data_IF_087301358965
#
_entry.id   IF_087301358965
#
_cell.length_a   1.000
_cell.length_b   1.000
_cell.length_c   1.000
_cell.angle_alpha   90.00
_cell.angle_beta   90.00
_cell.angle_gamma   90.00
#
_symmetry.space_group_name_H-M   'P 1'
#
loop_
_entity.id
_entity.type
_entity.pdbx_description
1 polymer ?
#
# COMPACT_ATOMS: atom_id res chain seq x y z
N UNK A 1 16.18 -17.02 25.23
CA UNK A 1 16.12 -15.68 24.60
C UNK A 1 15.52 -15.80 22.93
N UNK A 2 16.27 -17.15 22.48
CA UNK A 2 15.46 -17.00 21.22
C UNK A 2 14.42 -17.07 20.62
N UNK A 3 13.45 -17.99 21.91
CA UNK A 3 12.04 -18.46 21.90
C UNK A 3 11.21 -17.27 21.99
N UNK A 4 11.60 -16.52 22.72
CA UNK A 4 10.59 -14.36 23.02
C UNK A 4 10.09 -14.13 22.13
N UNK A 5 11.54 -13.81 21.07
CA UNK A 5 11.39 -13.08 20.04
C UNK A 5 10.47 -13.39 19.13
N UNK A 6 10.93 -14.62 18.91
CA UNK A 6 9.90 -15.40 17.44
C UNK A 6 7.98 -15.72 17.54
N UNK A 7 7.83 -15.50 19.24
CA UNK A 7 6.13 -15.37 19.48
C UNK A 7 5.20 -14.42 18.60
N UNK A 8 5.76 -12.96 19.31
CA UNK A 8 5.32 -11.90 18.78
C UNK A 8 5.43 -11.88 16.93
N UNK A 9 6.46 -12.09 16.46
CA UNK A 9 6.71 -12.67 14.70
C UNK A 9 5.74 -13.37 14.58
N UNK A 10 5.39 -14.83 15.21
CA UNK A 10 4.78 -15.96 14.38
C UNK A 10 3.18 -15.44 14.70
N UNK A 11 2.85 -14.74 15.48
CA UNK A 11 1.17 -14.00 16.31
C UNK A 11 0.98 -13.15 14.25
N UNK A 12 1.98 -12.05 14.65
CA UNK A 12 2.05 -11.37 13.14
C UNK A 12 1.56 -11.95 12.17
N UNK A 13 2.72 -12.65 11.75
CA UNK A 13 2.27 -13.59 10.11
C UNK A 13 1.43 -14.53 10.16
N UNK A 14 0.66 -14.69 11.28
CA UNK A 14 -0.78 -15.43 11.07
C UNK A 14 -1.79 -14.43 11.42
N UNK A 15 -2.07 -13.27 11.63
CA UNK A 15 -2.92 -12.55 11.11
C UNK A 15 -2.51 -12.04 9.63
N UNK A 16 -1.56 -11.31 9.06
CA UNK A 16 -1.17 -11.21 7.81
C UNK A 16 -1.29 -12.19 6.93
N UNK A 17 -1.38 -13.75 7.43
CA UNK A 17 -1.72 -14.70 5.90
C UNK A 17 -3.28 -14.50 6.26
N UNK A 18 -3.99 -14.73 6.94
CA UNK A 18 -5.55 -14.58 7.38
C UNK A 18 -6.10 -13.39 6.81
N UNK A 19 -5.36 -11.92 7.18
CA UNK A 19 -5.91 -11.21 6.10
C UNK A 19 -5.86 -10.69 4.91
N UNK A 20 -4.44 -11.61 4.37
CA UNK A 20 -4.03 -11.76 2.68
C UNK A 20 -5.03 -12.58 2.31
N UNK A 21 -5.34 -13.59 2.90
CA UNK A 21 -7.07 -14.90 2.51
C UNK A 21 -8.12 -14.07 2.37
N UNK A 22 -8.41 -13.60 3.10
CA UNK A 22 -9.77 -12.16 3.35
C UNK A 22 -10.09 -11.26 2.52
N UNK A 23 -8.55 -10.55 1.97
CA UNK A 23 -8.28 -9.98 0.94
C UNK A 23 -8.55 -10.54 -0.10
N UNK A 24 -8.15 -11.58 -0.72
CA UNK A 24 -8.07 -12.35 -2.28
C UNK A 24 -9.88 -13.12 -2.21
N UNK A 25 -10.58 -13.67 -1.05
CA UNK A 25 -11.95 -13.48 -0.72
C UNK A 25 -12.98 -12.73 -1.61
N UNK A 26 -12.64 -11.18 -0.84
CA UNK A 26 -13.11 -9.96 -1.03
C UNK A 26 -13.09 -9.41 -2.65
N UNK A 27 -12.19 -9.62 -3.52
CA UNK A 27 -12.05 -9.58 -4.69
C UNK A 27 -12.03 -10.49 -5.46
N UNK A 28 -12.29 -11.91 -5.11
CA UNK A 28 -12.79 -12.60 -6.26
C UNK A 28 -14.75 -12.36 -5.86
N UNK A 29 -14.73 -11.94 -4.58
CA UNK A 29 -16.61 -11.63 -4.22
C UNK A 29 -16.90 -10.42 -5.41
N UNK A 30 -16.09 -9.78 -5.10
CA UNK A 30 -16.11 -8.28 -6.26
C UNK A 30 -16.62 -8.77 -7.92
N UNK A 31 -15.35 -9.80 -7.88
CA UNK A 31 -15.25 -10.18 -9.77
C UNK A 31 -16.42 -10.63 -9.58
N UNK A 32 -17.04 -11.69 -9.10
CA UNK A 32 -18.49 -12.96 -9.04
C UNK A 32 -19.26 -11.73 -9.67
N UNK A 33 -19.61 -11.25 -8.33
CA UNK A 33 -21.13 -10.44 -8.48
C UNK A 33 -21.54 -8.95 -9.44
N UNK A 34 -19.67 -8.31 -9.70
CA UNK A 34 -19.84 -7.37 -10.58
C UNK A 34 -20.05 -7.81 -12.34
N UNK A 35 -20.03 -9.52 -12.37
CA UNK A 35 -20.22 -9.97 -13.71
C UNK A 35 -21.32 -10.83 -13.63
N UNK A 36 -22.30 -11.35 -12.21
CA UNK A 36 -23.18 -11.70 -12.19
C UNK A 36 -24.84 -10.90 -12.42
N UNK A 37 -25.67 -11.32 -11.93
CA UNK A 37 -26.97 -10.95 -11.82
C UNK A 37 -27.02 -9.83 -11.16
N UNK A 38 -26.22 -9.47 -10.22
CA UNK A 38 -26.36 -8.17 -9.23
C UNK A 38 -25.28 -7.49 -9.90
N UNK A 39 -25.12 -7.21 -10.99
CA UNK A 39 -23.90 -5.87 -11.62
C UNK A 39 -24.09 -4.73 -11.57
N UNK A 40 -25.59 -4.79 -11.72
CA UNK A 40 -25.87 -3.29 -11.37
C UNK A 40 -26.48 -2.64 -10.53
N UNK A 41 -26.93 -3.62 -9.33
CA UNK A 41 -27.15 -3.38 -8.11
C UNK A 41 -25.66 -2.83 -7.31
N UNK A 42 -24.44 -3.98 -7.71
CA UNK A 42 -23.01 -3.42 -7.37
C UNK A 42 -22.24 -1.88 -7.60
N UNK A 43 -22.30 -1.62 -8.92
CA UNK A 43 -21.91 -0.27 -9.19
C UNK A 43 -22.92 0.72 -8.97
N UNK A 44 -24.53 0.71 -8.83
CA UNK A 44 -25.32 1.29 -8.30
C UNK A 44 -25.03 1.58 -6.75
N UNK A 45 -24.40 0.50 -5.70
CA UNK A 45 -24.31 1.21 -4.47
C UNK A 45 -23.39 2.21 -4.17
N UNK A 46 -21.95 1.44 -5.16
CA UNK A 46 -20.91 2.24 -5.10
C UNK A 46 -21.13 4.20 -5.34
N UNK A 47 -22.10 3.89 -6.60
CA UNK A 47 -22.15 5.54 -6.98
C UNK A 47 -22.67 6.07 -6.05
N UNK A 48 -23.81 5.23 -5.12
CA UNK A 48 -24.82 6.01 -4.02
C UNK A 48 -23.92 7.27 -3.75
N UNK A 49 -24.39 8.79 -3.24
CA UNK A 49 -24.21 9.45 -2.64
C UNK A 49 -24.70 9.21 -0.80
N UNK A 50 -23.85 9.55 -0.26
CA UNK A 50 -24.50 9.28 1.23
C UNK A 50 -23.53 11.14 2.00
N UNK A 51 -24.36 11.84 2.35
CA UNK A 51 -24.31 12.91 2.80
C UNK A 51 -24.33 12.98 4.34
N UNK A 52 -22.98 13.25 4.67
CA UNK A 52 -23.15 13.90 6.65
C UNK A 52 -23.07 15.32 6.61
N UNK A 53 -23.57 15.52 7.59
CA UNK A 53 -24.02 17.14 7.97
C UNK A 53 -25.20 17.47 7.21
N UNK A 54 -25.48 19.03 7.43
CA UNK A 54 -26.27 19.77 6.86
C UNK A 54 -25.99 20.34 5.36
N UNK A 55 -26.78 21.03 4.42
CA UNK A 55 -26.65 21.53 3.63
C UNK A 55 -25.89 22.71 3.30
N UNK A 56 -25.45 23.45 4.54
CA UNK A 56 -24.43 24.27 4.60
C UNK A 56 -22.99 23.93 5.05
N UNK A 57 -23.08 22.78 5.54
CA UNK A 57 -21.65 22.23 6.20
C UNK A 57 -21.85 20.91 6.07
N UNK A 58 -21.92 20.26 4.92
CA UNK A 58 -22.01 18.73 5.21
C UNK A 58 -20.99 18.39 3.98
N UNK A 59 -20.45 17.01 3.99
CA UNK A 59 -19.60 16.28 2.76
C UNK A 59 -20.45 15.14 2.37
N UNK A 60 -20.43 15.59 1.19
CA UNK A 60 -21.63 14.42 0.03
C UNK A 60 -20.29 13.68 -1.00
N UNK A 61 -20.21 12.89 -0.74
CA UNK A 61 -19.86 11.56 -0.85
C UNK A 61 -20.39 10.59 -1.84
N UNK A 62 -19.71 9.97 -3.01
CA UNK A 62 -20.29 8.41 -3.23
C UNK A 62 -19.79 7.33 -1.99
N UNK A 63 -20.40 6.22 -1.66
CA UNK A 63 -19.83 5.04 -1.46
C UNK A 63 -18.61 4.92 -1.77
N UNK A 64 -18.20 4.37 -3.04
CA UNK A 64 -16.55 4.65 -3.36
C UNK A 64 -15.89 5.57 -2.81
N UNK A 65 -16.20 6.80 -3.14
CA UNK A 65 -15.08 8.11 -2.39
C UNK A 65 -15.26 7.86 -0.60
N UNK A 66 -16.13 7.41 -0.10
CA UNK A 66 -16.11 7.06 1.18
C UNK A 66 -14.71 6.11 1.43
N UNK A 67 -14.83 5.25 1.10
CA UNK A 67 -13.68 3.75 0.94
C UNK A 67 -12.68 4.35 0.79
N UNK A 68 -12.25 5.26 -0.56
CA UNK A 68 -11.45 5.79 -1.31
C UNK A 68 -9.80 6.60 -0.50
N UNK A 69 -11.16 7.53 -0.05
CA UNK A 69 -10.41 8.75 0.35
C UNK A 69 -10.75 8.59 2.27
N UNK A 70 -11.73 8.14 2.90
CA UNK A 70 -11.58 7.83 4.30
C UNK A 70 -11.16 7.00 5.10
N UNK A 71 -11.86 5.78 4.72
CA UNK A 71 -11.50 4.49 4.74
C UNK A 71 -9.57 4.48 4.80
N UNK A 72 -9.25 4.66 3.27
CA UNK A 72 -7.70 4.78 3.34
C UNK A 72 -7.32 5.96 3.94
N UNK A 73 -7.34 7.04 4.53
CA UNK A 73 -6.77 7.81 5.49
C UNK A 73 -6.20 7.20 6.47
N UNK A 74 -7.87 6.47 6.91
CA UNK A 74 -7.09 5.56 8.31
C UNK A 74 -6.21 4.50 8.17
N UNK A 75 -6.01 3.84 6.57
CA UNK A 75 -5.29 3.01 5.99
C UNK A 75 -3.78 3.80 6.23
N UNK A 76 -3.69 4.75 6.14
CA UNK A 76 -2.26 5.47 5.43
C UNK A 76 -1.90 5.95 6.96
N UNK A 77 -2.36 6.34 7.58
CA UNK A 77 -2.43 6.80 9.42
C UNK A 77 -1.74 5.62 9.91
N UNK A 78 -2.41 4.32 9.86
CA UNK A 78 -2.08 3.12 10.20
C UNK A 78 -0.69 2.58 10.03
N UNK A 79 -0.19 2.43 8.84
CA UNK A 79 1.09 2.24 7.89
C UNK A 79 2.19 3.29 8.34
N UNK A 80 1.35 4.71 8.60
CA UNK A 80 2.81 5.64 9.21
C UNK A 80 2.69 5.53 10.48
N UNK A 81 2.28 4.80 11.77
CA UNK A 81 2.13 4.66 12.70
C UNK A 81 3.54 3.38 12.95
N UNK A 82 3.42 2.35 11.82
CA UNK A 82 3.82 1.19 11.64
C UNK A 82 5.16 1.55 11.02
N UNK A 83 5.36 2.48 9.86
CA UNK A 83 6.75 3.20 9.42
C UNK A 83 7.47 4.10 10.31
N UNK A 84 6.58 4.63 11.24
CA UNK A 84 7.35 5.64 12.49
C UNK A 84 8.23 4.62 13.34
N UNK A 85 7.47 3.34 14.11
CA UNK A 85 7.70 2.46 14.35
C UNK A 85 8.99 1.55 14.48
N UNK A 86 8.79 1.53 12.88
CA UNK A 86 10.07 0.67 12.11
C UNK A 86 11.40 1.51 12.16
N UNK A 87 11.30 2.79 11.82
CA UNK A 87 12.06 3.57 12.12
C UNK A 87 13.01 3.86 13.38
N UNK A 88 12.18 4.09 14.25
CA UNK A 88 12.89 4.26 15.83
C UNK A 88 12.74 3.21 16.70
N UNK A 89 12.26 2.06 16.11
CA UNK A 89 12.43 0.77 17.04
C UNK A 89 12.71 -0.85 16.02
N UNK A 90 12.10 -0.68 15.29
CA UNK A 90 12.26 -1.99 14.59
C UNK A 90 13.58 -2.05 13.61
N UNK A 91 13.51 -3.02 12.62
CA UNK A 91 14.57 -3.13 11.61
C UNK A 91 15.16 -2.13 10.53
N UNK A 92 14.50 -1.03 10.72
CA UNK A 92 14.77 -0.11 9.82
C UNK A 92 15.58 0.86 11.09
N UNK A 93 15.66 0.81 11.80
CA UNK A 93 16.65 1.28 13.06
C UNK A 93 18.03 1.43 12.93
N UNK A 94 18.05 0.02 12.49
CA UNK A 94 19.82 -0.11 12.04
C UNK A 94 20.08 0.17 10.61
N UNK A 95 21.03 1.09 10.26
CA UNK A 95 21.16 1.78 8.74
C UNK A 95 21.78 0.23 7.64
N UNK A 96 22.67 -0.52 8.89
CA UNK A 96 23.11 -1.72 7.68
C UNK A 96 22.09 -2.51 7.67
N UNK A 97 21.25 -2.77 8.25
CA UNK A 97 19.84 -4.05 8.44
C UNK A 97 18.84 -3.17 7.31
N UNK A 98 18.55 -1.55 7.22
CA UNK A 98 17.78 -1.16 6.57
C UNK A 98 18.75 -0.86 4.81
N UNK A 99 19.79 -1.30 4.70
CA UNK A 99 20.13 -0.69 3.22
C UNK A 99 19.90 -1.44 2.37
N UNK A 100 19.22 -2.58 2.65
CA UNK A 100 19.30 -3.97 1.70
C UNK A 100 17.93 -3.52 1.15
N UNK A 101 16.67 -3.44 1.87
CA UNK A 101 15.43 -3.39 1.65
C UNK A 101 15.21 -2.00 1.00
N UNK A 102 16.15 -0.69 1.39
CA UNK A 102 15.87 0.26 0.99
C UNK A 102 16.44 0.68 -1.04
N UNK A 103 17.73 -0.28 -1.02
CA UNK A 103 18.13 -0.49 -1.88
C UNK A 103 16.47 -1.09 -3.41
N UNK A 104 16.27 -2.72 -2.71
CA UNK A 104 15.65 -2.68 -3.38
C UNK A 104 14.28 -2.45 -3.69
N UNK A 105 13.62 -1.70 -2.15
CA UNK A 105 12.52 -0.14 -2.81
C UNK A 105 12.77 0.28 -3.92
N UNK A 106 14.19 1.55 -4.37
CA UNK A 106 14.09 1.96 -4.79
C UNK A 106 14.01 1.80 -6.26
N UNK A 107 14.84 0.56 -6.90
CA UNK A 107 14.74 -0.67 -8.01
C UNK A 107 13.18 -1.36 -8.17
N UNK A 108 12.69 -1.69 -6.97
CA UNK A 108 11.21 -1.90 -7.24
C UNK A 108 9.78 -0.44 -7.35
N UNK A 109 10.55 0.25 -7.28
CA UNK A 109 9.62 1.82 -7.54
C UNK A 109 9.87 2.48 -8.98
N UNK A 110 11.50 2.51 -9.23
CA UNK A 110 12.06 2.97 -10.41
C UNK A 110 11.82 2.18 -11.57
N UNK A 111 12.27 0.70 -11.44
CA UNK A 111 12.29 0.05 -12.43
C UNK A 111 10.80 -0.47 -13.08
N UNK A 112 9.68 -0.34 -12.60
CA UNK A 112 8.77 -0.49 -12.99
C UNK A 112 8.05 0.97 -13.66
N UNK A 113 8.09 1.40 -12.86
CA UNK A 113 7.65 3.10 -13.73
C UNK A 113 8.19 2.75 -15.03
N UNK A 114 10.02 3.00 -14.99
CA UNK A 114 10.36 2.99 -16.26
C UNK A 114 9.86 2.02 -17.59
N UNK A 115 9.62 0.52 -16.94
CA UNK A 115 8.94 0.19 -18.09
C UNK A 115 6.80 0.05 -17.93
N UNK A 116 6.80 0.91 -17.47
CA UNK A 116 5.30 1.72 -17.98
C UNK A 116 5.43 3.08 -18.36
N UNK A 117 6.67 3.47 -18.38
CA UNK A 117 7.05 5.02 -19.14
C UNK A 117 7.41 4.54 -20.44
N UNK A 118 7.76 3.62 -20.77
CA UNK A 118 8.13 2.93 -21.91
C UNK A 118 7.04 2.85 -22.97
N UNK A 119 6.48 2.00 -22.53
CA UNK A 119 5.52 1.48 -23.27
C UNK A 119 3.88 3.10 -23.22
N UNK A 120 4.10 3.39 -22.27
CA UNK A 120 3.18 5.10 -22.59
C UNK A 120 3.28 6.62 -23.06
N UNK A 121 4.76 6.71 -23.01
CA UNK A 121 5.10 7.89 -23.92
C UNK A 121 4.82 8.46 -24.51
N UNK A 122 4.14 7.73 -25.63
CA UNK A 122 3.27 8.53 -26.63
C UNK A 122 2.50 9.65 -26.16
N UNK A 123 1.54 9.00 -25.37
CA UNK A 123 0.20 9.91 -24.65
C UNK A 123 0.28 10.36 -23.30
N UNK A 124 0.42 11.44 -22.89
CA UNK A 124 0.31 12.45 -22.06
C UNK A 124 -0.46 11.74 -20.95
N UNK A 125 -1.75 11.60 -21.20
CA UNK A 125 -2.64 11.22 -20.23
C UNK A 125 -2.51 9.73 -19.70
N UNK A 126 -2.28 8.89 -20.60
CA UNK A 126 -1.76 8.06 -20.05
C UNK A 126 -0.77 7.29 -19.48
N UNK A 127 0.61 8.24 -19.43
CA UNK A 127 1.37 8.57 -18.69
C UNK A 127 1.49 9.01 -17.34
N UNK A 128 0.51 9.40 -16.62
CA UNK A 128 -0.09 9.65 -15.44
C UNK A 128 0.01 8.37 -14.64
N UNK A 129 -0.25 7.09 -15.35
CA UNK A 129 -0.34 6.13 -14.84
C UNK A 129 0.87 5.72 -14.27
N UNK A 130 2.29 5.88 -14.05
CA UNK A 130 3.51 5.80 -14.16
C UNK A 130 4.08 4.73 -12.59
N UNK A 131 3.13 5.47 -12.10
CA UNK A 131 3.06 5.15 -10.60
C UNK A 131 2.69 3.51 -9.93
N UNK A 132 1.32 3.53 -10.72
CA UNK A 132 0.67 2.48 -10.50
C UNK A 132 1.29 1.03 -10.78
N UNK A 133 2.59 0.78 -11.13
CA UNK A 133 3.21 -0.83 -11.43
C UNK A 133 4.23 -0.57 -9.97
N UNK A 134 4.69 0.57 -9.78
CA UNK A 134 5.11 1.42 -8.24
C UNK A 134 5.50 0.31 -7.00
N UNK A 135 3.99 0.08 -6.67
CA UNK A 135 3.24 0.10 -5.80
C UNK A 135 3.19 -1.47 -4.98
N UNK A 136 3.52 -1.89 -3.70
CA UNK A 136 3.64 -3.52 -3.59
C UNK A 136 2.34 -3.44 -2.21
N UNK A 137 1.08 -4.22 -2.50
CA UNK A 137 0.77 -4.68 -1.38
C UNK A 137 1.30 -5.75 -0.59
N UNK A 138 1.60 -5.40 0.54
CA UNK A 138 2.03 -5.87 2.13
C UNK A 138 1.11 -7.39 2.44
N UNK A 139 0.15 -6.62 3.03
CA UNK A 139 -0.87 -7.95 3.46
C UNK A 139 -1.21 -9.02 2.34
N UNK A 140 -0.93 -8.67 0.91
CA UNK A 140 -1.28 -9.74 0.12
C UNK A 140 -0.16 -10.47 0.19
N UNK A 141 1.15 -10.20 -0.20
CA UNK A 141 2.36 -10.45 -0.66
C UNK A 141 2.66 -11.41 0.71
N UNK A 142 2.58 -10.73 1.68
CA UNK A 142 2.70 -11.99 3.39
C UNK A 142 2.02 -12.61 3.56
N UNK A 143 0.77 -12.48 2.93
CA UNK A 143 -0.34 -13.61 2.80
C UNK A 143 0.10 -14.63 1.85
N UNK A 144 0.53 -14.74 1.08
CA UNK A 144 0.88 -15.45 -0.05
C UNK A 144 2.16 -16.02 0.75
N UNK A 145 3.06 -15.42 1.03
CA UNK A 145 4.28 -16.29 1.51
C UNK A 145 4.29 -16.65 2.72
N UNK A 146 3.33 -16.59 3.50
CA UNK A 146 3.15 -17.04 4.57
C UNK A 146 2.52 -18.31 4.62
N UNK A 147 1.75 -18.84 2.85
CA UNK A 147 1.07 -20.45 2.86
C UNK A 147 2.26 -21.19 3.29
N UNK A 148 3.65 -20.76 2.57
CA UNK A 148 4.51 -21.72 2.59
C UNK A 148 5.64 -22.01 3.86
N UNK A 149 4.64 -21.69 4.68
CA UNK A 149 5.17 -21.79 6.53
C UNK A 149 6.33 -21.32 6.42
N UNK A 150 7.07 -22.57 7.56
CA UNK A 150 8.29 -22.68 7.59
C UNK A 150 9.44 -22.76 6.37
N UNK A 151 9.08 -23.19 5.47
CA UNK A 151 10.01 -23.15 4.16
C UNK A 151 11.18 -21.77 3.71
N UNK A 152 9.99 -21.09 4.53
CA UNK A 152 10.72 -19.57 3.90
C UNK A 152 11.61 -19.13 5.13
N UNK A 153 12.91 -18.82 5.01
CA UNK A 153 13.80 -17.84 5.94
C UNK A 153 12.88 -17.16 6.62
N UNK A 154 12.87 -16.50 8.12
CA UNK A 154 12.40 -15.87 8.72
C UNK A 154 13.30 -14.22 8.05
N UNK A 155 14.34 -14.23 7.80
CA UNK A 155 15.09 -13.33 7.08
C UNK A 155 14.72 -12.89 6.13
N UNK A 156 13.84 -14.09 4.96
CA UNK A 156 13.06 -13.12 3.57
C UNK A 156 12.03 -12.59 3.59
N UNK A 157 11.54 -13.18 4.87
CA UNK A 157 9.85 -12.49 5.57
C UNK A 157 10.12 -11.02 5.89
N UNK A 158 11.12 -11.15 6.82
CA UNK A 158 11.64 -9.37 7.68
C UNK A 158 12.31 -8.42 6.26
N UNK A 159 12.83 -9.22 5.13
CA UNK A 159 13.40 -8.49 4.32
C UNK A 159 12.17 -7.98 3.23
N UNK A 160 10.77 -8.61 3.12
CA UNK A 160 10.18 -8.42 2.45
C UNK A 160 8.96 -7.11 2.87
N UNK A 161 8.60 -7.59 4.02
CA UNK A 161 8.03 -6.58 4.82
C UNK A 161 8.59 -5.01 5.14
N UNK A 162 10.35 -5.11 5.64
CA UNK A 162 11.09 -3.89 5.29
C UNK A 162 10.71 -3.43 4.07
N UNK A 163 11.17 -3.92 3.22
CA UNK A 163 11.17 -3.05 1.65
C UNK A 163 9.84 -3.21 1.30
N UNK A 164 8.86 -3.58 1.42
CA UNK A 164 6.98 -3.08 1.30
C UNK A 164 6.62 -1.71 1.91
N UNK A 165 7.38 -1.78 3.14
CA UNK A 165 6.83 -0.40 3.98
C UNK A 165 7.65 0.91 3.28
N UNK A 166 8.84 0.61 2.60
CA UNK A 166 9.48 1.76 2.49
C UNK A 166 8.64 1.53 0.58
N UNK A 167 8.02 1.02 0.34
CA UNK A 167 7.75 1.80 -1.07
C UNK A 167 6.29 2.04 -0.55
N UNK A 168 5.67 1.67 0.23
CA UNK A 168 4.29 2.49 0.90
C UNK A 168 4.60 4.09 1.12
N UNK A 169 6.38 4.16 1.53
CA UNK A 169 6.76 5.89 1.89
C UNK A 169 6.64 6.17 0.91
N UNK A 170 7.43 5.72 -0.25
CA UNK A 170 7.12 5.89 -1.83
C UNK A 170 6.46 6.02 -2.40
N UNK A 171 5.35 5.02 -1.85
CA UNK A 171 3.97 6.05 -3.01
C UNK A 171 3.18 6.75 -2.49
N UNK A 172 3.37 7.19 -0.72
CA UNK A 172 2.72 8.44 0.24
C UNK A 172 3.65 9.77 -0.27
N UNK A 173 4.87 9.56 -0.77
CA UNK A 173 5.81 10.74 -1.72
C UNK A 173 5.11 10.91 -2.82
N UNK A 174 4.85 10.12 -3.62
CA UNK A 174 4.78 9.96 -5.13
C UNK A 174 2.80 10.73 -5.10
N UNK A 175 2.61 9.87 -4.41
CA UNK A 175 0.70 10.72 -4.39
C UNK A 175 0.77 12.11 -3.46
N UNK A 176 1.66 12.62 -2.75
CA UNK A 176 1.47 13.74 -2.02
C UNK A 176 1.90 15.08 -3.37
N UNK A 177 3.16 14.52 -4.32
CA UNK A 177 3.93 15.53 -5.44
C UNK A 177 3.61 15.69 -6.64
N UNK A 178 2.75 14.36 -7.01
CA UNK A 178 2.52 14.26 -8.34
C UNK A 178 1.15 13.90 -8.73
N UNK A 179 -0.14 13.53 -7.54
CA UNK A 179 -1.44 13.12 -7.73
C UNK A 179 -2.36 14.17 -7.14
N UNK A 180 -1.31 15.72 -6.39
CA UNK A 180 -2.39 16.69 -5.71
C UNK A 180 -3.04 17.52 -7.17
N UNK A 181 -4.29 17.54 -6.54
CA UNK A 181 -5.37 18.81 -7.60
C UNK A 181 -4.86 20.14 -7.65
N UNK A 182 -5.58 21.07 -7.92
CA UNK A 182 -5.53 22.76 -8.12
C UNK A 182 -5.30 23.17 -6.60
N UNK A 183 -4.22 23.71 -6.43
CA UNK A 183 -3.91 24.32 -4.83
C UNK A 183 -4.60 25.35 -4.53
N UNK A 184 -5.46 24.95 -3.71
CA UNK A 184 -6.22 26.48 -2.80
C UNK A 184 -5.34 26.84 -1.35
N UNK A 185 -4.81 27.73 -1.54
CA UNK A 185 -3.61 28.46 -0.87
C UNK A 185 -4.70 28.64 0.89
N UNK A 186 -5.86 29.18 1.00
CA UNK A 186 -6.95 29.55 1.93
C UNK A 186 -7.08 28.03 2.83
N UNK A 187 -6.81 27.14 2.13
CA UNK A 187 -7.38 25.51 3.33
C UNK A 187 -5.70 25.24 3.32
N UNK A 188 -4.79 25.13 2.73
CA UNK A 188 -3.58 24.95 2.57
C UNK A 188 -2.72 25.48 3.78
N UNK A 189 -3.29 26.36 4.29
CA UNK A 189 -2.87 27.51 5.51
C UNK A 189 -3.58 27.17 6.69
N UNK A 190 -5.18 26.81 6.59
CA UNK A 190 -5.87 25.96 7.64
C UNK A 190 -4.69 24.68 7.96
N UNK A 191 -4.70 23.77 6.99
CA UNK A 191 -3.88 22.58 6.69
C UNK A 191 -2.35 22.89 7.55
N UNK A 192 -1.92 23.86 7.55
CA UNK A 192 -0.23 23.92 8.70
C UNK A 192 -1.07 24.24 9.85
N UNK A 193 -2.00 25.23 10.06
CA UNK A 193 -2.35 25.09 11.68
C UNK A 193 -2.83 24.30 12.35
N UNK A 194 -3.80 23.67 11.60
CA UNK A 194 -4.19 22.43 12.51
C UNK A 194 -3.02 21.40 12.38
N UNK A 195 -1.80 21.25 11.63
CA UNK A 195 -0.71 20.30 11.75
C UNK A 195 0.55 20.90 13.17
N UNK A 196 0.25 22.35 12.86
CA UNK A 196 1.26 23.02 13.72
C UNK A 196 0.78 22.59 15.28
N UNK A 197 -0.70 22.50 15.91
CA UNK A 197 -1.83 22.59 16.70
C UNK A 197 -0.96 20.91 16.89
N UNK A 198 -0.99 19.81 16.35
CA UNK A 198 -0.92 18.79 16.79
C UNK A 198 1.15 18.29 17.11
N UNK A 199 1.66 19.05 16.08
CA UNK A 199 3.15 19.32 16.68
C UNK A 199 3.43 19.61 18.34
N UNK A 200 2.11 20.67 18.54
CA UNK A 200 2.34 21.23 20.00
C UNK A 200 1.69 20.87 20.75
N UNK A 201 1.06 19.86 20.13
CA UNK A 201 0.35 18.43 21.28
C UNK A 201 1.32 17.06 20.96
N UNK A 202 2.19 16.88 20.65
CA UNK A 202 3.13 16.15 20.22
C UNK A 202 4.42 16.86 21.43
N UNK A 203 4.34 17.88 21.08
CA UNK A 203 5.56 18.67 22.29
C UNK A 203 5.50 18.14 23.72
N UNK A 204 3.94 18.54 24.07
CA UNK A 204 3.82 18.82 24.90
C UNK A 204 3.52 17.24 25.82
N UNK A 205 3.76 16.48 24.79
CA UNK A 205 3.66 14.48 25.20
C UNK A 205 2.23 14.18 25.64
N UNK A 206 1.40 14.69 25.07
CA UNK A 206 0.12 14.37 25.30
C UNK A 206 -0.17 13.14 24.99
N UNK A 207 -0.67 11.94 25.77
CA UNK A 207 -0.97 10.72 25.77
C UNK A 207 -2.68 10.25 25.34
N UNK A 208 -3.30 11.22 25.64
CA UNK A 208 -4.88 11.12 25.01
C UNK A 208 -4.73 11.51 23.53
N UNK A 209 -5.74 10.04 22.59
CA UNK A 209 -5.35 10.35 21.71
C UNK A 209 -7.14 10.98 21.11
N UNK A 210 -7.66 11.65 21.81
CA UNK A 210 -9.09 12.39 21.31
C UNK A 210 -8.25 13.67 21.03
N UNK A 211 -7.98 14.56 21.85
CA UNK A 211 -7.43 15.76 21.27
C UNK A 211 -6.42 15.99 19.46
N UNK A 212 -5.83 14.57 19.37
CA UNK A 212 -5.59 14.50 17.93
C UNK A 212 -6.55 14.15 17.30
N UNK A 213 -7.51 13.31 17.54
CA UNK A 213 -8.62 12.25 16.47
C UNK A 213 -9.22 13.91 16.27
N UNK A 214 -9.56 15.07 17.19
CA UNK A 214 -10.69 15.97 16.79
C UNK A 214 -9.61 17.01 15.74
N UNK A 215 -8.67 17.09 15.94
CA UNK A 215 -7.56 18.11 15.31
C UNK A 215 -7.36 17.70 13.58
N UNK A 216 -7.23 16.10 14.19
CA UNK A 216 -6.61 15.03 12.58
C UNK A 216 -8.14 15.24 11.66
N UNK A 217 -8.96 15.42 12.02
CA UNK A 217 -10.35 15.21 11.37
C UNK A 217 -10.84 16.66 10.34
N UNK A 218 -10.75 17.84 11.33
CA UNK A 218 -10.58 19.16 10.57
C UNK A 218 -9.05 19.16 9.74
N UNK A 219 -7.36 18.51 10.07
CA UNK A 219 -6.89 18.50 8.74
C UNK A 219 -7.00 17.57 7.78
N UNK A 220 -7.85 16.66 8.08
CA UNK A 220 -8.18 15.59 6.73
C UNK A 220 -9.44 16.35 6.06
N UNK A 221 -10.26 17.34 6.77
CA UNK A 221 -11.27 18.02 5.83
C UNK A 221 -10.27 19.39 5.20
N UNK A 222 -9.31 19.74 5.76
CA UNK A 222 -8.68 20.64 5.22
C UNK A 222 -7.74 20.27 4.14
N UNK A 223 -6.85 19.17 4.19
CA UNK A 223 -6.43 18.77 3.38
C UNK A 223 -6.98 18.36 1.73
N UNK A 224 -8.44 17.67 2.26
CA UNK A 224 -9.29 17.37 0.83
C UNK A 224 -9.59 18.53 0.34
N UNK A 225 -9.97 19.72 1.19
CA UNK A 225 -10.29 20.88 0.24
C UNK A 225 -8.56 22.00 -0.10
N UNK A 226 -7.73 21.46 -0.08
CA UNK A 226 -6.89 22.19 -0.09
C UNK A 226 -6.01 21.46 -1.36
N UNK A 227 -6.76 20.73 -2.11
CA UNK A 227 -6.68 20.22 -3.50
C UNK A 227 -5.21 19.15 -3.35
N UNK A 228 -4.78 18.92 -1.85
CA UNK A 228 -3.77 17.76 -1.54
C UNK A 228 -4.46 16.12 -1.53
N UNK A 229 -4.12 15.55 -1.33
CA UNK A 229 -4.94 13.73 -1.38
C UNK A 229 -5.38 13.64 0.10
N UNK A 230 -6.34 13.39 0.11
CA UNK A 230 -7.37 13.72 1.85
C UNK A 230 -6.20 12.27 2.64
N UNK A 231 -6.30 11.64 2.31
CA UNK A 231 -4.91 10.61 2.80
C UNK A 231 -3.40 10.92 3.20
N UNK A 232 -3.19 11.87 2.72
CA UNK A 232 -1.95 12.93 3.22
C UNK A 232 -2.32 13.52 4.72
N UNK A 233 -3.38 13.07 4.89
CA UNK A 233 -3.99 13.98 6.33
C UNK A 233 -3.06 12.85 7.48
N UNK A 234 -3.74 11.67 7.00
CA UNK A 234 -3.55 10.14 8.36
C UNK A 234 -2.25 10.25 8.05
N UNK A 235 -1.29 10.28 6.88
CA UNK A 235 0.16 10.20 7.35
C UNK A 235 0.94 11.49 8.05
N UNK A 236 0.42 12.35 8.23
CA UNK A 236 0.62 13.60 8.91
C UNK A 236 0.56 13.67 10.15
N UNK A 237 -0.96 13.04 10.70
CA UNK A 237 -1.51 12.82 11.58
C UNK A 237 -0.81 11.95 12.89
N UNK A 238 -0.35 10.66 12.01
CA UNK A 238 1.12 9.71 12.63
C UNK A 238 1.97 10.03 12.85
N UNK A 239 2.75 10.74 12.10
CA UNK A 239 4.19 11.65 12.10
C UNK A 239 4.15 12.55 13.75
N UNK A 240 2.98 13.24 14.24
CA UNK A 240 3.02 13.74 15.37
C UNK A 240 2.48 12.93 16.63
N UNK A 241 1.60 11.86 16.44
CA UNK A 241 1.61 10.94 17.44
C UNK A 241 3.07 10.75 18.32
N UNK A 242 2.83 10.90 19.68
CA UNK A 242 4.35 10.85 20.57
C UNK A 242 4.53 9.17 21.09
N UNK A 243 5.45 9.03 20.62
CA UNK A 243 6.53 7.69 20.81
C UNK A 243 7.33 7.71 22.19
N UNK A 244 7.23 6.64 22.78
CA UNK A 244 8.37 6.92 23.82
C UNK A 244 9.02 5.86 24.02
N UNK A 245 10.18 5.84 23.67
CA UNK A 245 11.53 4.68 23.14
C UNK A 245 11.90 4.23 25.04
N UNK A 246 11.41 5.28 25.80
CA UNK A 246 11.97 4.45 27.11
C UNK A 246 11.21 3.59 27.95
N UNK A 247 9.81 4.02 28.28
CA UNK A 247 8.87 3.96 28.96
C UNK A 247 7.83 2.50 28.02
N UNK A 248 8.33 1.29 27.54
CA UNK A 248 8.50 0.34 27.33
C UNK A 248 7.19 -0.36 26.68
N UNK A 249 5.86 -0.39 27.17
CA UNK A 249 5.04 -1.09 26.36
C UNK A 249 3.77 0.00 26.45
N UNK A 250 3.70 1.17 26.89
CA UNK A 250 2.45 1.75 27.12
C UNK A 250 2.27 3.36 25.68
N UNK A 251 3.30 3.37 25.34
CA UNK A 251 3.36 4.58 24.22
C UNK A 251 2.12 4.40 23.33
N UNK A 252 1.67 5.98 22.88
CA UNK A 252 0.01 6.10 22.21
C UNK A 252 0.01 5.84 21.23
N UNK A 253 1.27 5.62 20.38
CA UNK A 253 1.73 5.16 18.89
C UNK A 253 1.63 3.31 19.11
N UNK A 254 1.87 2.79 20.22
CA UNK A 254 1.49 1.32 19.48
C UNK A 254 0.52 0.62 20.05
N UNK A 255 -0.23 1.46 20.86
CA UNK A 255 -1.93 1.35 21.75
C UNK A 255 -2.57 1.65 20.25
N UNK A 256 -2.02 2.13 19.35
CA UNK A 256 -2.94 3.15 18.72
C UNK A 256 -2.61 1.81 16.98
N UNK A 257 -1.58 1.55 17.02
CA UNK A 257 -0.83 0.62 15.98
C UNK A 257 -1.96 -0.80 16.13
N UNK A 258 -1.15 -1.66 17.09
CA UNK A 258 -2.28 -2.44 17.92
C UNK A 258 -3.83 -2.72 17.56
N UNK A 259 -4.13 -1.24 18.12
CA UNK A 259 -5.55 -1.31 18.48
C UNK A 259 -6.18 -1.28 16.55
N UNK A 260 -5.82 -0.45 15.56
CA UNK A 260 -6.18 -0.59 14.63
C UNK A 260 -5.85 -1.70 13.81
N UNK A 261 -4.47 -2.43 13.74
CA UNK A 261 -3.82 -3.41 13.08
C UNK A 261 -5.04 -4.38 12.82
N UNK A 262 -5.82 -4.78 13.66
CA UNK A 262 -7.40 -5.87 13.16
C UNK A 262 -8.51 -5.35 12.39
N UNK A 263 -8.65 -4.19 12.40
CA UNK A 263 -9.71 -3.44 11.41
C UNK A 263 -8.64 -3.00 10.32
N UNK A 264 -7.95 -2.61 10.12
CA UNK A 264 -6.99 -2.33 8.84
C UNK A 264 -7.45 -3.44 8.10
N UNK A 265 -6.96 -4.67 8.80
CA UNK A 265 -6.57 -6.07 7.98
C UNK A 265 -7.87 -7.01 7.68
N UNK A 266 -8.56 -7.13 8.38
CA UNK A 266 -9.70 -7.68 8.50
C UNK A 266 -11.37 -6.76 7.47
N UNK A 267 -11.27 -5.12 7.74
CA UNK A 267 -12.33 -4.37 7.44
C UNK A 267 -11.91 -3.75 6.28
N UNK A 268 -10.88 -2.29 6.89
CA UNK A 268 -10.82 -1.62 5.45
C UNK A 268 -10.23 -1.77 4.67
N UNK A 269 -9.02 -2.88 4.34
CA UNK A 269 -7.98 -3.49 3.39
C UNK A 269 -9.33 -4.72 2.61
N UNK A 270 -10.28 -5.40 2.71
CA UNK A 270 -10.77 -5.73 2.18
C UNK A 270 -12.38 -5.55 1.46
N UNK A 271 -12.71 -4.26 2.38
CA UNK A 271 -14.08 -3.47 1.69
C UNK A 271 -13.39 -2.54 0.76
N UNK A 272 -12.03 -2.12 0.93
CA UNK A 272 -11.15 -1.29 -0.18
C UNK A 272 -11.06 -2.02 -1.62
N UNK A 273 -10.53 -3.76 -1.40
CA UNK A 273 -10.22 -4.51 -2.35
C UNK A 273 -11.90 -4.69 -3.16
N UNK A 274 -12.87 -5.12 -2.36
CA UNK A 274 -14.50 -5.38 -2.82
C UNK A 274 -14.87 -4.45 -3.88
N UNK A 275 -14.70 -2.85 -2.97
CA UNK A 275 -15.55 -1.67 -3.73
C UNK A 275 -14.35 -1.79 -5.16
N UNK A 276 -12.54 -1.64 -4.55
CA UNK A 276 -12.22 -0.99 -6.70
C UNK A 276 -11.55 -2.70 -6.97
N UNK A 277 -11.80 -3.75 -6.82
CA UNK A 277 -11.27 -5.03 -7.97
C UNK A 277 -12.70 -5.37 -8.43
N UNK A 278 -13.20 -4.75 -8.49
CA UNK A 278 -14.75 -5.45 -9.49
C UNK A 278 -14.99 -4.07 -11.32
N UNK A 279 -14.88 -5.28 -11.96
CA UNK A 279 -13.93 -5.10 -12.77
C UNK A 279 -15.62 -5.40 -14.28
N UNK A 280 -16.04 -4.75 -14.74
CA UNK A 280 -16.96 -5.39 -15.89
C UNK A 280 -15.70 -6.30 -16.64
N UNK A 281 -16.21 -7.68 -17.22
CA UNK A 281 -15.71 -8.95 -17.83
C UNK A 281 -15.82 -8.39 -19.21
N UNK A 282 -17.50 -8.22 -19.61
CA UNK A 282 -18.21 -8.21 -20.57
C UNK A 282 -17.28 -7.52 -21.53
N UNK A 283 -17.14 -7.89 -22.84
CA UNK A 283 -16.31 -7.35 -24.36
C UNK A 283 -15.00 -7.42 -23.91
N UNK A 284 -14.23 -7.85 -23.03
CA UNK A 284 -13.12 -8.42 -22.69
C UNK A 284 -12.66 -9.26 -23.61
N UNK A 285 -11.59 -9.15 -24.22
CA UNK A 285 -10.56 -9.96 -25.32
C UNK A 285 -9.07 -9.83 -24.59
N UNK A 286 -8.37 -10.73 -24.95
CA UNK A 286 -6.68 -11.00 -24.96
C UNK A 286 -5.98 -9.68 -25.52
N UNK A 287 -6.90 -9.16 -26.16
CA UNK A 287 -6.46 -7.53 -26.74
C UNK A 287 -6.10 -6.45 -25.83
N UNK A 288 -7.48 -6.37 -25.26
CA UNK A 288 -7.62 -5.45 -24.22
C UNK A 288 -6.31 -5.71 -23.41
N UNK A 289 -5.44 -6.61 -22.71
CA UNK A 289 -4.17 -6.59 -21.79
C UNK A 289 -3.36 -5.98 -22.98
N UNK A 290 -3.36 -6.06 -24.35
CA UNK A 290 -2.37 -5.69 -24.91
C UNK A 290 -2.62 -4.01 -25.20
N UNK A 291 -3.25 -3.17 -24.57
CA UNK A 291 -3.68 -1.62 -24.43
C UNK A 291 -2.67 -1.31 -24.00
N UNK A 292 -2.40 0.01 -23.89
CA UNK A 292 -1.10 0.71 -23.71
C UNK A 292 -0.47 0.57 -21.77
N UNK A 293 -1.92 1.11 -21.34
CA UNK A 293 -1.88 1.22 -20.01
C UNK A 293 -2.09 0.04 -19.56
N UNK A 294 -3.20 -1.08 -19.19
CA UNK A 294 -2.92 -2.82 -18.99
C UNK A 294 -1.45 -3.23 -18.65
N UNK A 295 -1.07 -3.35 -20.16
CA UNK A 295 0.17 -3.67 -20.80
C UNK A 295 1.35 -3.27 -19.98
N UNK A 296 1.91 -1.99 -19.81
CA UNK A 296 2.52 -0.94 -19.45
C UNK A 296 1.97 -1.52 -17.61
N UNK A 297 1.45 -1.62 -16.78
CA UNK A 297 0.76 -2.33 -15.32
C UNK A 297 1.35 -3.36 -15.47
N UNK A 298 1.08 -4.41 -16.55
CA UNK A 298 1.53 -5.98 -16.16
C UNK A 298 2.87 -5.93 -16.40
N UNK A 299 3.48 -5.79 -17.27
CA UNK A 299 5.11 -5.58 -17.27
C UNK A 299 5.71 -5.25 -16.27
N UNK A 300 5.32 -3.54 -15.74
CA UNK A 300 5.84 -2.89 -14.17
C UNK A 300 5.58 -3.76 -13.50
N UNK A 301 4.74 -4.05 -12.78
CA UNK A 301 4.37 -4.87 -11.94
C UNK A 301 5.09 -6.80 -11.87
N UNK A 302 4.85 -7.34 -12.83
CA UNK A 302 5.43 -9.02 -13.23
C UNK A 302 7.06 -8.99 -13.54
N UNK A 303 7.51 -7.77 -14.39
CA UNK A 303 8.68 -7.73 -14.77
C UNK A 303 9.87 -6.72 -14.25
N UNK A 304 9.12 -5.54 -14.05
CA UNK A 304 9.80 -4.31 -13.26
C UNK A 304 10.32 -4.23 -12.08
N UNK A 305 9.37 -5.10 -11.21
CA UNK A 305 9.14 -5.35 -9.64
C UNK A 305 10.51 -6.21 -9.77
N UNK A 306 10.36 -7.29 -10.25
CA UNK A 306 11.68 -8.40 -9.97
C UNK A 306 12.69 -7.99 -10.67
N UNK A 307 13.02 -7.17 -11.80
CA UNK A 307 14.12 -6.69 -12.41
C UNK A 307 14.87 -6.08 -11.30
N UNK A 308 13.88 -4.87 -10.61
CA UNK A 308 14.11 -3.98 -9.90
C UNK A 308 14.40 -4.10 -8.95
N UNK A 309 13.96 -5.24 -8.19
CA UNK A 309 14.29 -5.47 -6.40
C UNK A 309 15.67 -6.72 -6.72
N UNK A 310 15.66 -7.54 -7.01
CA UNK A 310 16.66 -8.39 -7.88
C UNK A 310 17.94 -8.02 -7.76
N UNK A 311 17.61 -7.11 -8.71
CA UNK A 311 19.32 -6.43 -9.53
C UNK A 311 19.86 -5.46 -9.16
N UNK A 312 19.17 -4.98 -8.80
CA UNK A 312 19.89 -3.98 -7.28
C UNK A 312 20.28 -4.36 -6.02
N UNK A 313 19.51 -5.15 -5.36
CA UNK A 313 19.75 -5.86 -4.06
C UNK A 313 21.16 -6.76 -4.39
N UNK A 314 20.94 -7.85 -5.77
CA UNK A 314 22.44 -8.28 -5.86
C UNK A 314 23.77 -7.74 -6.12
N UNK A 315 23.52 -6.88 -6.74
CA UNK A 315 24.75 -5.85 -6.94
C UNK A 315 25.08 -4.82 -5.86
N UNK A 316 24.09 -4.65 -4.76
CA UNK A 316 24.20 -4.20 -3.74
C UNK A 316 25.42 -5.07 -2.57
N UNK A 317 24.93 -6.35 -2.44
CA UNK A 317 25.37 -7.47 -1.72
C UNK A 317 26.88 -7.37 -2.56
N UNK A 318 26.83 -7.61 -3.94
CA UNK A 318 28.24 -8.34 -4.75
C UNK A 318 28.88 -6.97 -4.47
N UNK A 319 28.46 -5.51 -4.44
CA UNK A 319 29.84 -4.55 -4.22
C UNK A 319 29.76 -4.62 -2.47
N UNK A 320 29.50 -5.18 -1.37
CA UNK A 320 29.44 -5.32 -0.12
C UNK A 320 29.17 -4.29 0.77
N UNK A 321 27.96 -3.54 -0.09
CA UNK A 321 27.43 -1.88 0.64
C UNK A 321 26.39 -2.98 1.48
N UNK A 322 25.84 -3.94 1.18
CA UNK A 322 24.65 -4.14 1.93
C UNK A 322 24.82 -6.17 2.54
N UNK A 323 24.15 -6.55 3.56
CA UNK A 323 24.55 -8.11 3.35
C UNK A 323 23.33 -8.85 2.75
N UNK A 324 23.28 -9.85 2.26
CA UNK A 324 22.44 -10.53 1.78
C UNK A 324 21.37 -11.52 3.23
N UNK A 325 20.14 -11.13 3.27
CA UNK A 325 19.27 -12.04 4.66
C UNK A 325 19.70 -13.46 4.65
N UNK A 326 20.27 -13.40 6.25
CA UNK A 326 20.73 -14.92 6.46
C UNK A 326 19.83 -15.89 6.34
N UNK A 327 20.63 -17.12 6.29
CA UNK A 327 19.94 -18.55 5.63
C UNK A 327 19.16 -18.36 4.04
N UNK A 328 19.14 -17.36 3.20
CA UNK A 328 18.62 -17.30 2.16
C UNK A 328 19.76 -17.67 1.02
N UNK A 329 18.97 -18.18 -0.01
CA UNK A 329 19.20 -18.53 -1.32
C UNK A 329 19.48 -17.48 -2.25
N UNK A 330 20.26 -17.21 -3.15
CA UNK A 330 19.77 -16.51 -4.33
C UNK A 330 18.59 -16.87 -5.09
N UNK A 331 17.72 -17.96 -5.41
CA UNK A 331 16.70 -18.35 -5.95
C UNK A 331 15.44 -18.60 -4.96
N UNK A 332 15.95 -18.23 -3.84
CA UNK A 332 14.77 -18.17 -2.88
C UNK A 332 14.23 -16.92 -2.60
N UNK A 333 15.56 -15.56 -2.76
CA UNK A 333 15.47 -14.36 -2.91
C UNK A 333 15.16 -13.57 -3.96
N UNK A 334 15.45 -13.75 -5.17
CA UNK A 334 14.86 -14.00 -6.80
C UNK A 334 13.27 -14.22 -6.40
N UNK A 335 12.98 -15.25 -6.22
CA UNK A 335 11.43 -15.65 -5.79
C UNK A 335 10.91 -14.64 -5.28
N UNK A 336 11.13 -13.93 -4.30
CA UNK A 336 10.61 -13.16 -3.13
C UNK A 336 10.37 -11.79 -4.00
N UNK A 337 11.41 -11.27 -4.50
CA UNK A 337 11.56 -10.54 -5.44
C UNK A 337 10.25 -10.43 -6.43
N UNK A 338 9.98 -11.02 -6.90
CA UNK A 338 8.47 -11.42 -7.92
C UNK A 338 7.34 -11.19 -6.90
N UNK A 339 7.76 -11.55 -6.03
CA UNK A 339 6.46 -11.61 -4.56
C UNK A 339 5.99 -9.60 -4.82
N UNK A 340 7.11 -9.58 -5.05
CA UNK A 340 6.80 -7.77 -4.30
C UNK A 340 6.13 -7.31 -5.73
N UNK A 341 5.80 -7.60 -6.87
CA UNK A 341 5.04 -7.38 -8.14
C UNK A 341 3.59 -7.26 -7.57
N UNK A 342 3.42 -7.92 -6.56
CA UNK A 342 1.83 -7.96 -6.07
C UNK A 342 1.40 -6.44 -5.45
N UNK A 343 1.29 -5.75 -6.54
CA UNK A 343 0.33 -4.25 -6.33
C UNK A 343 -0.88 -4.39 -5.78
N UNK A 344 -1.86 -4.83 -5.70
CA UNK A 344 -3.69 -5.07 -5.98
C UNK A 344 -3.76 -3.75 -5.73
N UNK A 345 -4.64 -3.99 -4.28
CA UNK A 345 -4.80 -2.71 -3.37
C UNK A 345 -3.97 -1.37 -3.61
N UNK A 346 -2.63 -1.80 -3.33
CA UNK A 346 -1.98 -0.26 -3.15
C UNK A 346 -1.63 0.09 -5.07
N UNK A 347 -1.30 -0.75 -5.87
CA UNK A 347 -1.58 0.20 -7.01
C UNK A 347 -3.23 0.18 -7.96
N UNK A 348 -4.21 -0.67 -7.53
CA UNK A 348 -5.69 -0.07 -7.56
C UNK A 348 -5.64 1.38 -6.64
N UNK A 349 -5.26 1.16 -5.71
CA UNK A 349 -5.30 3.25 -5.24
C UNK A 349 -4.69 4.20 -6.04
N UNK A 350 -3.39 4.09 -6.33
CA UNK A 350 -2.65 4.73 -7.30
C UNK A 350 -3.21 4.82 -8.69
N UNK A 351 -4.03 3.98 -9.15
CA UNK A 351 -4.80 3.91 -10.32
C UNK A 351 -5.93 4.32 -10.28
N UNK A 352 -6.55 4.72 -9.38
CA UNK A 352 -7.51 5.43 -8.80
C UNK A 352 -7.12 6.93 -9.20
N UNK A 353 -6.39 7.40 -8.35
CA UNK A 353 -5.83 8.56 -8.15
C UNK A 353 -5.40 9.07 -9.90
N UNK A 354 -4.45 8.32 -11.04
CA UNK A 354 -3.78 8.34 -11.64
C UNK A 354 -4.53 8.83 -12.73
N UNK A 355 -5.52 8.55 -12.70
CA UNK A 355 -6.63 8.64 -13.59
C UNK A 355 -8.04 8.88 -13.31
N UNK A 356 -8.08 9.82 -12.11
CA UNK A 356 -9.29 10.04 -11.30
C UNK A 356 -10.43 11.45 -12.23
N UNK A 357 -9.72 11.79 -13.53
CA UNK A 357 -10.20 12.80 -14.69
C UNK A 357 -10.64 12.13 -15.53
N UNK A 358 -9.96 10.61 -15.72
CA UNK A 358 -9.76 9.72 -16.87
C UNK A 358 -10.21 8.48 -16.66
N UNK A 359 -11.83 8.32 -16.26
CA UNK A 359 -12.78 6.89 -15.73
C UNK A 359 -12.81 6.17 -16.99
N UNK A 360 -12.19 6.35 -18.15
CA UNK A 360 -12.12 5.35 -19.14
C UNK A 360 -10.93 4.44 -19.43
N UNK A 361 -9.69 4.75 -18.45
CA UNK A 361 -8.53 4.20 -18.30
C UNK A 361 -8.91 2.97 -16.90
N UNK A 362 -9.89 3.14 -15.92
CA UNK A 362 -10.24 2.79 -14.63
C UNK A 362 -10.07 0.99 -15.10
N UNK A 363 -10.94 0.69 -15.91
CA UNK A 363 -11.24 -0.79 -16.24
C UNK A 363 -10.07 -1.31 -16.51
N UNK A 364 -9.21 -0.95 -17.53
CA UNK A 364 -7.51 -1.05 -18.01
C UNK A 364 -6.85 -1.57 -16.39
N UNK A 365 -6.63 0.02 -16.32
CA UNK A 365 -5.73 -0.73 -14.45
C UNK A 365 -6.12 -1.54 -13.45
N UNK A 366 -7.60 -1.62 -13.06
CA UNK A 366 -8.33 -3.40 -12.98
C UNK A 366 -7.82 -4.09 -13.24
N UNK A 367 -8.02 -4.30 -14.97
CA UNK A 367 -7.40 -5.50 -15.69
C UNK A 367 -5.50 -5.82 -15.86
N UNK A 368 -5.26 -4.61 -15.78
CA UNK A 368 -3.74 -5.10 -15.57
C UNK A 368 -2.86 -5.11 -14.13
N UNK A 369 -4.06 -4.30 -13.05
CA UNK A 369 -3.51 -4.81 -11.48
C UNK A 369 -3.36 -5.78 -11.55
N UNK A 370 -4.78 -6.67 -11.59
CA UNK A 370 -5.02 -7.95 -11.48
C UNK A 370 -4.65 -9.07 -11.88
N UNK A 371 -4.29 -8.85 -13.19
CA UNK A 371 -3.31 -9.62 -13.95
C UNK A 371 -1.97 -10.04 -13.60
N UNK A 372 -1.18 -8.66 -13.43
CA UNK A 372 0.24 -8.25 -12.90
C UNK A 372 0.43 -8.94 -11.49
N UNK A 373 -0.63 -8.55 -10.60
CA UNK A 373 -0.65 -9.63 -9.35
C UNK A 373 -0.66 -10.88 -9.39
N UNK A 374 -1.51 -11.13 -10.08
CA UNK A 374 -1.85 -12.38 -10.80
C UNK A 374 -0.40 -13.54 -10.69
N UNK A 375 -0.10 -13.08 -12.09
CA UNK A 375 1.21 -13.70 -12.51
C UNK A 375 2.40 -13.35 -11.58
N UNK A 376 2.86 -12.62 -10.75
CA UNK A 376 3.70 -12.08 -9.88
C UNK A 376 3.35 -13.53 -8.13
N UNK A 377 2.24 -13.76 -8.52
CA UNK A 377 1.71 -14.70 -6.71
C UNK A 377 1.98 -16.07 -7.45
N UNK A 378 1.31 -16.36 -8.70
CA UNK A 378 1.65 -17.67 -8.61
C UNK A 378 3.24 -18.20 -9.22
N UNK A 379 4.03 -17.08 -9.97
CA UNK A 379 5.41 -17.47 -10.46
C UNK A 379 6.32 -16.77 -9.05
N UNK A 380 5.73 -16.41 -8.29
CA UNK A 380 7.03 -15.69 -6.73
C UNK A 380 6.40 -17.24 -5.80
N UNK A 381 5.01 -18.24 -5.80
CA UNK A 381 5.12 -18.61 -5.22
C UNK A 381 5.82 -19.95 -5.81
N UNK A 382 5.20 -20.74 -6.80
CA UNK A 382 5.35 -21.84 -7.77
C UNK A 382 7.33 -21.97 -7.60
N UNK A 383 7.96 -20.97 -7.66
CA UNK A 383 9.69 -20.78 -7.55
C UNK A 383 9.99 -20.71 -6.19
N UNK A 384 9.30 -19.97 -5.14
CA UNK A 384 9.98 -20.41 -3.66
C UNK A 384 9.36 -21.67 -2.99
N UNK A 385 7.80 -22.61 -4.02
CA UNK A 385 8.20 -23.87 -3.29
C UNK A 385 9.55 -24.88 -3.96
N UNK A 386 9.82 -24.81 -4.70
CA UNK A 386 10.68 -25.24 -5.72
C UNK A 386 12.49 -24.93 -5.22
N UNK A 387 12.71 -23.64 -4.80
CA UNK A 387 13.70 -23.28 -4.07
C UNK A 387 14.27 -23.50 -2.96
N UNK A 388 12.68 -23.18 -1.72
CA UNK A 388 13.16 -23.34 -0.43
C UNK A 388 13.11 -24.45 0.20
N UNK A 389 13.97 -24.84 0.27
CA UNK A 389 14.25 -26.17 1.47
C UNK A 389 13.11 -26.51 2.64
N UNK A 390 12.54 -27.64 2.25
CA UNK A 390 12.11 -28.70 3.32
C UNK A 390 12.44 -28.46 4.29
#
# INVERSE_FOLDING_TARGET
>A
MIQHITKPFREFFKLEASSGIVLLIAAILALIISNGSYSDDYFSILKKYITLGTESFGLKLSVLHWINDVLMAVFFFFVSLEIKREFLQGELSNPKQALLPIIGAIGGMVVPALFYIFINFSDSTTLNGWAIPSATDIAFSLGVLSLLGKRVPISLKVFLTALAIIDDLGAIVIIAFFYSGNIQSMYLILMLVALIILIVLNKYKVTSFLPYLIVGIFLWDFTHQSGIHATIAGVLLALTIPHNTKVNKNSLLLKLEHGLSPYVAFGIMPLFAFANAGVSLEGLTFATLLNPVPLGIVLGLFFGKQIGVFVLSYFAVKLKIADKPNNSTWPAFYAVSILTGIGFTMSLFVGNLAFANDMQYIDGVKIGVLAGSLLSTVFGYLLLLLFSKK
#
